data_IF_875090406288
#
_entry.id   IF_875090406288
#
_cell.length_a   1.000
_cell.length_b   1.000
_cell.length_c   1.000
_cell.angle_alpha   90.00
_cell.angle_beta   90.00
_cell.angle_gamma   90.00
#
_symmetry.space_group_name_H-M   'P 1'
#
loop_
_entity.id
_entity.type
_entity.pdbx_description
1 polymer ?
#
# COMPACT_ATOMS: atom_id res chain seq x y z
N UNK A 1 -14.41 11.89 -18.13
CA UNK A 1 -13.52 10.61 -17.56
C UNK A 1 -11.62 11.04 -16.98
N UNK A 2 -11.79 11.14 -15.80
CA UNK A 2 -9.99 12.11 -15.39
C UNK A 2 -9.44 10.74 -15.65
N UNK A 3 -8.39 10.60 -15.84
CA UNK A 3 -7.69 9.14 -16.09
C UNK A 3 -7.31 9.35 -14.60
N UNK A 4 -7.02 8.15 -14.01
CA UNK A 4 -6.69 7.30 -12.83
C UNK A 4 -5.09 7.52 -13.01
N UNK A 5 -4.88 8.58 -11.98
CA UNK A 5 -3.36 8.40 -11.10
C UNK A 5 -3.02 7.48 -10.40
N UNK A 6 -2.16 6.56 -11.22
CA UNK A 6 -1.51 5.40 -11.01
C UNK A 6 0.03 5.46 -10.58
N UNK A 7 0.09 5.18 -9.16
CA UNK A 7 1.52 5.04 -8.82
C UNK A 7 1.61 3.51 -8.16
N UNK A 8 2.85 3.35 -8.40
CA UNK A 8 3.39 1.56 -8.12
C UNK A 8 4.77 1.59 -7.83
N UNK A 9 4.31 0.21 -6.68
CA UNK A 9 5.78 0.03 -5.61
C UNK A 9 6.06 -1.01 -6.01
N UNK A 10 7.29 -0.95 -6.26
CA UNK A 10 8.23 -1.74 -6.80
C UNK A 10 9.78 -2.45 -5.90
N UNK A 11 10.37 -3.17 -5.52
CA UNK A 11 11.29 -3.94 -5.09
C UNK A 11 12.45 -3.55 -6.04
N UNK A 12 13.34 -2.78 -6.08
CA UNK A 12 14.36 -2.46 -6.46
C UNK A 12 14.38 -0.73 -7.24
N UNK A 13 15.33 0.01 -7.54
CA UNK A 13 15.21 1.00 -8.13
C UNK A 13 15.57 0.85 -9.93
N UNK A 14 15.93 -0.09 -10.33
CA UNK A 14 15.58 -0.39 -11.80
C UNK A 14 14.11 -0.74 -11.98
N UNK A 15 13.36 -1.66 -10.78
CA UNK A 15 11.79 -1.28 -11.53
C UNK A 15 11.08 -0.19 -11.45
N UNK A 16 11.60 0.36 -10.18
CA UNK A 16 10.93 1.81 -10.22
C UNK A 16 11.02 2.89 -11.39
N UNK A 17 11.93 2.87 -11.78
CA UNK A 17 12.27 3.28 -13.43
C UNK A 17 11.58 2.81 -14.24
N UNK A 18 11.43 1.44 -14.12
CA UNK A 18 10.85 0.56 -15.57
C UNK A 18 9.30 0.80 -15.50
N UNK A 19 8.46 1.11 -14.48
CA UNK A 19 7.40 1.72 -14.24
C UNK A 19 7.32 2.60 -14.73
N UNK A 20 7.86 4.28 -14.73
CA UNK A 20 7.56 5.02 -14.72
C UNK A 20 7.98 5.65 -16.73
N UNK A 21 8.95 4.72 -16.70
CA UNK A 21 9.37 4.99 -18.04
C UNK A 21 9.13 3.95 -19.06
N UNK A 22 8.39 2.68 -18.86
CA UNK A 22 8.00 1.91 -20.00
C UNK A 22 6.50 1.55 -20.12
N UNK A 23 5.91 2.24 -18.65
CA UNK A 23 4.59 1.76 -18.11
C UNK A 23 3.91 2.72 -18.04
N UNK A 24 4.45 4.00 -17.69
CA UNK A 24 3.65 5.17 -18.29
C UNK A 24 2.59 5.53 -16.73
N UNK A 25 3.42 4.80 -15.57
CA UNK A 25 3.11 4.81 -14.38
C UNK A 25 3.15 6.39 -13.86
N UNK A 26 2.07 7.21 -13.59
CA UNK A 26 2.29 8.52 -13.30
C UNK A 26 3.68 9.04 -12.31
N UNK A 27 3.62 7.69 -10.81
CA UNK A 27 4.53 7.74 -10.34
C UNK A 27 5.38 6.13 -9.29
N UNK A 28 6.36 5.82 -9.41
CA UNK A 28 6.87 4.75 -8.82
C UNK A 28 7.25 5.26 -7.31
N UNK A 29 7.74 3.86 -6.24
CA UNK A 29 8.83 3.34 -5.36
C UNK A 29 8.90 2.61 -5.17
N UNK A 30 10.87 2.67 -4.52
CA UNK A 30 11.09 1.17 -3.72
C UNK A 30 10.41 0.90 -2.44
N UNK A 31 9.58 -0.02 -2.61
CA UNK A 31 8.93 -0.71 -0.95
C UNK A 31 10.36 -1.35 0.01
N UNK A 32 11.46 -1.76 -0.80
CA UNK A 32 12.81 -1.95 0.28
C UNK A 32 13.58 -0.76 0.66
N UNK A 33 13.47 0.53 0.33
CA UNK A 33 13.91 1.61 1.44
C UNK A 33 12.62 2.61 1.42
N UNK A 34 11.70 1.77 1.88
CA UNK A 34 10.53 2.34 2.51
C UNK A 34 10.19 1.54 3.78
N UNK A 35 10.77 2.68 4.74
CA UNK A 35 10.62 2.39 5.81
C UNK A 35 8.80 1.90 6.64
N UNK A 36 8.06 2.79 5.91
CA UNK A 36 6.59 2.59 6.11
C UNK A 36 6.23 3.94 4.77
N UNK A 37 4.95 2.69 3.94
CA UNK A 37 4.76 2.26 2.58
C UNK A 37 3.38 3.81 3.01
N UNK A 38 2.76 4.21 4.45
CA UNK A 38 2.12 5.29 4.41
C UNK A 38 2.63 6.27 4.14
N UNK A 39 3.84 6.87 4.64
CA UNK A 39 4.83 7.49 4.38
C UNK A 39 5.54 7.97 2.99
N UNK A 40 5.55 7.00 2.20
CA UNK A 40 5.62 6.90 0.78
C UNK A 40 4.31 7.18 0.06
N UNK A 41 3.79 6.40 0.51
CA UNK A 41 2.25 7.03 -0.54
C UNK A 41 2.01 8.91 0.00
N UNK A 42 2.22 9.40 1.11
CA UNK A 42 1.90 10.28 1.32
C UNK A 42 2.95 11.44 0.97
N UNK A 43 4.41 11.12 0.80
CA UNK A 43 5.32 12.18 0.20
C UNK A 43 4.90 12.80 -0.98
N UNK A 44 4.23 12.34 -1.48
CA UNK A 44 3.82 12.89 -3.11
C UNK A 44 2.42 13.51 -2.84
N UNK A 45 1.56 13.88 -1.68
CA UNK A 45 0.99 14.68 -1.21
C UNK A 45 -0.42 14.46 -1.99
N UNK A 46 -0.83 13.52 -3.31
CA UNK A 46 -1.66 13.16 -3.86
C UNK A 46 -2.35 11.94 -3.90
N UNK A 47 -1.61 10.92 -2.91
CA UNK A 47 -2.50 9.50 -2.42
C UNK A 47 -2.72 9.45 -0.75
N UNK A 48 -4.13 9.88 -1.06
CA UNK A 48 -4.74 9.55 0.44
C UNK A 48 -5.10 7.46 0.90
N UNK A 49 -3.67 6.70 1.37
CA UNK A 49 -4.11 5.62 1.70
C UNK A 49 -5.12 5.40 3.03
N UNK A 50 -6.50 4.59 2.15
CA UNK A 50 -7.44 4.51 3.82
C UNK A 50 -7.02 3.08 3.59
N UNK A 51 -6.76 2.88 5.21
CA UNK A 51 -6.38 1.80 6.02
C UNK A 51 -7.58 0.89 6.60
N UNK A 52 -7.71 -0.27 6.60
CA UNK A 52 -8.46 -1.03 7.58
C UNK A 52 -8.05 -2.02 8.63
N UNK A 53 -7.86 -1.91 9.66
CA UNK A 53 -7.09 -2.25 10.27
C UNK A 53 -7.66 -3.62 11.27
N UNK A 54 -7.13 -4.08 11.42
CA UNK A 54 -7.29 -5.87 12.57
C UNK A 54 -6.88 -5.83 13.10
N UNK A 55 -7.71 -5.38 14.74
CA UNK A 55 -6.26 -6.41 15.75
C UNK A 55 -6.15 -7.21 16.10
N UNK A 56 -4.87 -8.02 15.89
CA UNK A 56 -4.19 -9.39 16.54
C UNK A 56 -4.04 -10.30 15.62
N UNK A 57 -3.70 -11.27 15.61
CA UNK A 57 -3.33 -12.54 14.14
C UNK A 57 -4.35 -13.37 14.07
N UNK A 58 -5.28 -12.98 15.45
CA UNK A 58 -6.37 -14.07 15.54
C UNK A 58 -7.10 -13.47 14.08
N UNK A 59 -7.50 -12.23 14.21
CA UNK A 59 -8.19 -11.46 13.19
C UNK A 59 -7.65 -11.99 11.97
N UNK A 60 -6.66 -12.40 11.52
CA UNK A 60 -6.52 -12.46 10.53
C UNK A 60 -7.18 -13.59 9.55
N UNK A 61 -7.86 -14.70 9.54
CA UNK A 61 -8.53 -15.32 8.80
C UNK A 61 -10.18 -14.39 8.75
N UNK A 62 -10.78 -13.85 9.36
CA UNK A 62 -11.69 -13.08 9.62
C UNK A 62 -11.49 -12.03 8.44
N UNK A 63 -10.24 -11.40 8.62
CA UNK A 63 -9.69 -10.35 7.60
C UNK A 63 -9.74 -10.38 6.68
N UNK A 64 -9.02 -11.96 6.16
CA UNK A 64 -8.89 -12.08 4.85
C UNK A 64 -10.50 -13.07 3.83
N UNK A 65 -11.07 -13.49 5.08
CA UNK A 65 -12.78 -13.83 4.11
C UNK A 65 -13.41 -12.33 3.95
N UNK A 66 -13.11 -11.55 4.84
CA UNK A 66 -13.73 -9.89 4.62
C UNK A 66 -13.41 -9.27 3.34
N UNK A 67 -12.02 -9.35 3.22
CA UNK A 67 -11.40 -8.94 1.64
C UNK A 67 -11.92 -9.72 0.63
N UNK A 68 -12.53 -10.75 0.28
CA UNK A 68 -12.93 -11.19 -0.54
C UNK A 68 -14.64 -11.25 -1.09
N UNK A 69 -15.19 -10.51 0.39
CA UNK A 69 -16.63 -10.56 0.66
C UNK A 69 -16.98 -9.11 0.49
N UNK A 70 -15.60 -7.94 0.36
CA UNK A 70 -15.78 -6.24 -0.05
C UNK A 70 -15.97 -5.62 1.27
N UNK A 71 -15.81 -6.54 2.53
CA UNK A 71 -15.96 -5.64 4.13
C UNK A 71 -14.94 -4.75 4.11
N UNK A 72 -13.79 -5.02 3.28
CA UNK A 72 -12.94 -3.72 3.98
C UNK A 72 -12.89 -2.55 3.36
N UNK A 73 -12.10 -1.47 3.92
CA UNK A 73 -12.25 -0.08 2.91
C UNK A 73 -10.57 0.33 2.69
N UNK A 74 -10.23 0.39 1.51
CA UNK A 74 -8.67 0.45 1.10
C UNK A 74 -8.28 -0.61 1.75
N UNK A 75 -7.16 -0.53 1.81
CA UNK A 75 -5.90 -1.94 2.27
C UNK A 75 -5.97 -2.42 3.84
N UNK A 76 -5.98 -3.45 3.81
CA UNK A 76 -6.23 -4.75 4.47
C UNK A 76 -5.36 -4.77 5.07
N UNK A 77 -5.43 -4.30 6.60
CA UNK A 77 -3.58 -4.55 7.71
C UNK A 77 -4.37 -5.80 8.57
N UNK A 78 -3.12 -6.28 9.23
CA UNK A 78 -3.45 -7.54 10.52
C UNK A 78 -2.15 -6.60 11.55
N UNK A 79 -2.34 -6.36 12.30
CA UNK A 79 -1.57 -5.54 13.71
C UNK A 79 -1.13 -7.12 14.70
N UNK A 80 -0.17 -7.61 14.61
CA UNK A 80 0.81 -8.33 15.30
C UNK A 80 1.12 -7.44 16.50
N UNK A 81 1.90 -6.83 16.66
CA UNK A 81 2.59 -6.82 17.55
C UNK A 81 2.15 -4.86 18.11
N UNK A 82 2.60 -4.31 19.30
CA UNK A 82 2.58 -3.48 19.40
C UNK A 82 3.75 -2.98 19.39
N UNK A 83 4.11 -1.55 18.37
CA UNK A 83 5.68 -0.95 19.00
C UNK A 83 6.22 -0.98 20.53
N UNK A 84 6.86 -2.08 20.83
CA UNK A 84 7.24 -1.48 22.39
C UNK A 84 8.30 -0.03 22.18
N UNK A 85 7.57 0.67 22.91
CA UNK A 85 8.70 2.23 23.20
C UNK A 85 9.60 1.80 24.39
#
# INVERSE_FOLDING_TARGET
MMGCYVVGSAGGNEKVDFLKNNFGFDDAFNDKEENNLDSALKREGKITCVEDIADGLESAPDALVGLFHGKNVGKQLVKVSRDFE
#
